data_IF_933510395392
#
_entry.id   IF_933510395392
#
_cell.length_a   1.000
_cell.length_b   1.000
_cell.length_c   1.000
_cell.angle_alpha   90.00
_cell.angle_beta   90.00
_cell.angle_gamma   90.00
#
_symmetry.space_group_name_H-M   'P 1'
#
loop_
_entity.id
_entity.type
_entity.pdbx_description
1 polymer ?
#
# COMPACT_ATOMS: atom_id res chain seq x y z
N UNK A 1 -10.51 -15.56 -16.18
CA UNK A 1 -11.77 -14.24 -15.74
C UNK A 1 -12.44 -14.98 -15.09
N UNK A 2 -13.24 -14.11 -14.23
CA UNK A 2 -14.74 -14.94 -12.99
C UNK A 2 -16.02 -14.61 -14.24
N UNK A 3 -16.93 -15.77 -14.04
CA UNK A 3 -18.05 -15.85 -14.78
C UNK A 3 -19.10 -15.92 -13.44
N UNK A 4 -20.25 -14.99 -13.93
CA UNK A 4 -21.60 -14.97 -13.06
C UNK A 4 -22.40 -16.46 -13.29
N UNK A 5 -23.33 -16.95 -12.47
CA UNK A 5 -23.77 -17.61 -12.58
C UNK A 5 -24.44 -18.26 -13.59
N UNK A 6 -25.08 -16.99 -14.54
CA UNK A 6 -25.22 -17.11 -15.86
C UNK A 6 -24.42 -16.79 -16.78
N UNK A 7 -23.51 -16.99 -16.59
CA UNK A 7 -22.31 -17.94 -17.25
C UNK A 7 -21.30 -16.36 -18.16
N UNK A 8 -21.93 -15.32 -17.95
CA UNK A 8 -21.26 -13.77 -18.14
C UNK A 8 -20.15 -13.53 -17.79
N UNK A 9 -19.50 -12.97 -18.22
CA UNK A 9 -18.72 -12.00 -17.45
C UNK A 9 -18.55 -11.09 -16.11
N UNK A 10 -17.73 -11.55 -15.33
CA UNK A 10 -17.91 -11.00 -13.95
C UNK A 10 -16.83 -10.27 -14.00
N UNK A 11 -17.26 -8.68 -13.67
CA UNK A 11 -16.28 -7.63 -13.76
C UNK A 11 -16.47 -7.09 -12.56
N UNK A 12 -15.11 -7.28 -11.68
CA UNK A 12 -14.86 -6.83 -10.11
C UNK A 12 -14.84 -5.05 -10.31
N UNK A 13 -14.99 -4.67 -9.51
CA UNK A 13 -14.79 -3.24 -9.36
C UNK A 13 -14.21 -3.18 -7.49
N UNK A 14 -12.88 -2.77 -7.08
CA UNK A 14 -12.88 -2.93 -5.85
C UNK A 14 -12.91 -1.15 -5.26
N UNK A 15 -13.14 -0.27 -6.03
CA UNK A 15 -13.55 1.14 -5.73
C UNK A 15 -15.19 1.08 -5.17
N UNK A 16 -15.48 1.77 -4.15
CA UNK A 16 -17.01 2.21 -3.69
C UNK A 16 -17.89 3.34 -5.21
N UNK A 17 -18.40 2.60 -5.68
CA UNK A 17 -19.19 3.34 -6.87
C UNK A 17 -20.32 3.75 -6.27
N UNK A 18 -20.82 3.46 -4.63
CA UNK A 18 -21.99 4.58 -4.36
C UNK A 18 -21.62 5.80 -3.99
N UNK A 19 -22.51 6.90 -5.04
CA UNK A 19 -22.64 8.32 -5.13
C UNK A 19 -22.71 8.70 -3.40
N UNK A 20 -21.69 9.47 -2.82
CA UNK A 20 -21.84 10.45 -1.68
C UNK A 20 -22.39 11.48 -2.87
N UNK A 21 -24.23 11.59 -3.11
CA UNK A 21 -24.97 12.62 -3.25
C UNK A 21 -24.33 13.98 -2.25
N UNK A 22 -23.28 14.75 -1.88
CA UNK A 22 -23.63 16.26 -1.71
C UNK A 22 -24.49 16.46 -2.71
N UNK A 23 -26.09 16.81 -2.21
CA UNK A 23 -26.75 17.40 -2.82
C UNK A 23 -26.44 18.65 -3.99
N UNK A 24 -26.05 18.58 -5.72
CA UNK A 24 -26.19 19.43 -6.42
C UNK A 24 -24.36 20.03 -6.83
N UNK A 25 -23.58 19.20 -6.11
CA UNK A 25 -21.76 19.71 -7.03
C UNK A 25 -21.52 18.74 -7.77
N UNK A 26 -20.29 18.93 -8.82
CA UNK A 26 -20.07 18.33 -9.59
C UNK A 26 -19.11 17.37 -9.24
N UNK A 27 -18.67 15.93 -9.62
CA UNK A 27 -18.18 15.43 -8.86
C UNK A 27 -16.55 15.66 -8.81
N UNK A 28 -15.72 15.15 -7.72
CA UNK A 28 -14.33 15.83 -7.23
C UNK A 28 -13.81 14.18 -7.37
N UNK A 29 -12.62 14.05 -7.30
CA UNK A 29 -12.19 12.97 -7.19
C UNK A 29 -11.80 12.46 -5.66
N UNK A 30 -11.69 13.87 -4.93
CA UNK A 30 -12.19 13.38 -3.52
C UNK A 30 -12.98 12.60 -2.96
N UNK A 31 -14.31 12.71 -3.91
CA UNK A 31 -15.37 11.75 -3.25
C UNK A 31 -15.31 10.57 -3.23
N UNK A 32 -14.25 10.00 -4.11
CA UNK A 32 -14.64 8.46 -4.07
C UNK A 32 -13.95 7.76 -2.65
N UNK A 33 -14.99 6.63 -2.21
CA UNK A 33 -14.44 6.07 -1.14
C UNK A 33 -13.58 4.82 -1.12
N UNK A 34 -12.14 4.82 -0.38
CA UNK A 34 -11.04 3.75 -0.70
C UNK A 34 -11.54 2.27 -1.10
N UNK A 35 -10.87 1.68 -1.80
CA UNK A 35 -11.41 0.46 -2.02
C UNK A 35 -11.38 -0.90 -1.34
N UNK A 36 -11.27 -0.74 0.01
CA UNK A 36 -10.77 -1.62 0.64
C UNK A 36 -10.98 -3.49 0.67
N UNK A 37 -10.65 -4.41 1.12
CA UNK A 37 -11.34 -6.01 0.18
C UNK A 37 -10.48 -6.66 1.28
N UNK A 38 -11.40 -7.24 2.16
CA UNK A 38 -10.86 -8.51 3.11
C UNK A 38 -11.11 -10.00 1.99
N UNK A 39 -10.58 -10.98 2.45
CA UNK A 39 -10.09 -12.01 1.86
C UNK A 39 -9.91 -13.27 3.14
N UNK A 40 -11.02 -14.38 3.32
CA UNK A 40 -10.97 -14.78 4.18
C UNK A 40 -10.98 -16.74 3.83
N UNK A 41 -10.60 -17.26 4.32
CA UNK A 41 -10.48 -18.52 4.29
C UNK A 41 -9.10 -19.59 4.46
N UNK A 42 -9.47 -20.99 4.85
CA UNK A 42 -8.93 -21.62 5.05
C UNK A 42 -7.19 -22.27 4.34
N UNK A 43 -6.01 -22.68 5.04
CA UNK A 43 -4.71 -22.76 4.82
C UNK A 43 -4.91 -23.41 3.12
N UNK A 44 -4.17 -23.38 2.22
CA UNK A 44 -4.77 -23.96 0.88
C UNK A 44 -6.18 -23.13 0.08
N UNK A 45 -7.04 -22.38 0.31
CA UNK A 45 -8.32 -22.32 0.25
C UNK A 45 -8.19 -21.44 -0.61
N UNK A 46 -6.79 -21.32 -1.62
CA UNK A 46 -6.68 -20.24 -2.51
C UNK A 46 -6.64 -18.80 -2.33
N UNK A 47 -6.68 -18.44 -1.45
CA UNK A 47 -6.79 -16.67 -0.60
C UNK A 47 -5.48 -15.93 -1.77
N UNK A 48 -4.55 -17.05 -1.68
CA UNK A 48 -3.52 -15.84 -2.18
C UNK A 48 -3.37 -15.93 -3.48
N UNK A 49 -3.80 -17.04 -4.81
CA UNK A 49 -4.09 -16.93 -5.78
C UNK A 49 -5.77 -16.07 -6.35
N UNK A 50 -6.77 -15.92 -5.14
CA UNK A 50 -7.83 -15.12 -5.39
C UNK A 50 -7.03 -13.92 -5.87
N UNK A 51 -6.25 -13.07 -4.63
CA UNK A 51 -6.06 -11.69 -4.60
C UNK A 51 -5.13 -11.51 -5.86
N UNK A 52 -3.80 -12.40 -6.30
CA UNK A 52 -3.03 -11.87 -7.70
C UNK A 52 -4.17 -12.17 -8.78
N UNK A 53 -4.95 -12.85 -8.67
CA UNK A 53 -5.80 -12.90 -9.88
C UNK A 53 -6.98 -11.45 -9.96
N UNK A 54 -7.01 -10.85 -9.23
CA UNK A 54 -7.63 -9.90 -8.58
C UNK A 54 -7.18 -8.39 -9.03
N UNK A 55 -5.98 -9.01 -8.77
CA UNK A 55 -4.62 -7.51 -8.91
C UNK A 55 -4.23 -8.02 -10.07
N UNK A 56 -4.02 -9.31 -11.18
CA UNK A 56 -3.46 -9.07 -12.70
C UNK A 56 -4.85 -8.57 -13.31
N UNK A 57 -6.27 -8.67 -13.34
CA UNK A 57 -7.29 -8.09 -13.45
C UNK A 57 -7.65 -6.42 -13.56
N UNK A 58 -7.23 -6.07 -12.05
CA UNK A 58 -7.08 -4.65 -12.06
C UNK A 58 -5.66 -4.09 -13.36
N UNK A 59 -4.75 -4.62 -13.79
CA UNK A 59 -3.45 -4.69 -14.64
C UNK A 59 -3.89 -3.27 -15.86
N UNK A 60 -5.36 -3.55 -16.16
CA UNK A 60 -5.60 -2.48 -17.03
C UNK A 60 -5.83 -1.05 -16.62
N UNK A 61 -5.66 -0.75 -15.41
CA UNK A 61 -5.28 0.61 -14.80
C UNK A 61 -4.33 0.89 -14.19
N UNK A 62 -3.10 0.20 -14.72
CA UNK A 62 -1.90 -0.26 -14.23
C UNK A 62 -1.81 0.33 -12.76
N UNK A 63 -2.21 -0.16 -11.75
CA UNK A 63 -1.70 0.43 -10.27
C UNK A 63 -0.52 -0.19 -10.16
N UNK A 64 -0.27 1.17 -9.00
CA UNK A 64 0.64 0.40 -8.20
C UNK A 64 0.44 -0.53 -7.23
N UNK A 65 1.26 -1.48 -7.33
CA UNK A 65 1.27 -2.73 -6.11
C UNK A 65 2.57 -2.78 -5.35
N UNK A 66 2.03 -2.44 -4.01
CA UNK A 66 3.14 -3.31 -3.36
C UNK A 66 2.24 -3.93 -1.97
N UNK A 67 3.38 -5.49 -1.99
CA UNK A 67 2.59 -6.11 -1.21
C UNK A 67 3.70 -7.07 -0.19
N UNK A 68 2.87 -7.44 0.51
CA UNK A 68 4.06 -8.25 1.84
C UNK A 68 2.98 -10.30 0.98
N UNK A 69 4.13 -10.90 1.35
CA UNK A 69 3.81 -12.00 0.90
C UNK A 69 4.52 -13.51 2.19
N UNK A 70 4.19 -13.77 2.50
CA UNK A 70 4.46 -15.30 3.81
C UNK A 70 4.42 -16.47 2.96
N UNK A 71 5.84 -16.70 2.71
CA UNK A 71 6.82 -18.22 2.24
C UNK A 71 6.65 -17.97 1.05
N UNK A 72 6.25 -16.71 0.22
CA UNK A 72 7.00 -16.72 -1.33
C UNK A 72 5.82 -17.06 -2.18
N UNK A 73 4.71 -17.27 -1.91
CA UNK A 73 3.61 -17.36 -2.46
C UNK A 73 3.46 -16.72 -3.92
N UNK A 74 3.78 -15.55 -3.60
CA UNK A 74 3.80 -14.39 -4.96
C UNK A 74 4.85 -14.25 -5.83
N UNK A 75 5.67 -15.13 -5.46
CA UNK A 75 7.14 -14.71 -5.86
C UNK A 75 7.02 -15.38 -7.94
N UNK A 76 6.26 -15.61 -8.45
CA UNK A 76 6.02 -16.36 -9.59
C UNK A 76 5.01 -15.32 -10.49
N UNK A 77 4.08 -14.76 -9.58
CA UNK A 77 3.08 -13.50 -9.52
C UNK A 77 3.92 -12.37 -10.23
N UNK A 78 4.63 -11.86 -8.73
CA UNK A 78 5.01 -10.63 -9.06
C UNK A 78 6.59 -10.41 -10.17
N UNK A 79 6.94 -11.55 -10.77
CA UNK A 79 7.85 -12.04 -11.44
C UNK A 79 6.55 -11.54 -12.43
N UNK A 80 6.17 -12.44 -12.88
CA UNK A 80 5.19 -12.44 -14.38
C UNK A 80 4.72 -10.84 -14.35
N UNK A 81 4.01 -9.90 -13.43
CA UNK A 81 3.32 -8.65 -13.39
C UNK A 81 5.17 -7.71 -13.94
N UNK A 82 6.05 -8.04 -13.72
CA UNK A 82 7.49 -7.44 -14.37
C UNK A 82 7.54 -6.41 -12.92
N UNK A 83 7.44 -7.13 -11.59
CA UNK A 83 7.88 -6.42 -10.75
C UNK A 83 8.71 -6.85 -10.01
N UNK A 84 9.58 -6.45 -8.59
CA UNK A 84 10.77 -6.54 -7.95
C UNK A 84 10.40 -7.27 -6.87
N UNK A 85 10.90 -7.99 -6.27
CA UNK A 85 10.24 -9.34 -5.53
C UNK A 85 11.82 -8.99 -4.02
N UNK A 86 11.56 -8.63 -3.23
CA UNK A 86 12.76 -8.94 -2.06
C UNK A 86 12.69 -9.79 -0.91
N UNK A 87 13.17 -10.84 -0.69
CA UNK A 87 13.28 -11.56 0.44
C UNK A 87 13.59 -11.02 1.51
N UNK A 88 12.99 -10.76 2.85
CA UNK A 88 13.45 -10.47 3.90
C UNK A 88 13.79 -11.88 4.40
N UNK A 89 15.10 -11.04 4.97
CA UNK A 89 16.02 -12.54 5.62
C UNK A 89 17.02 -11.96 6.64
N UNK A 90 16.98 -12.71 8.10
CA UNK A 90 17.69 -12.04 9.64
C UNK A 90 19.00 -12.10 9.40
N UNK A 91 19.34 -11.07 9.41
CA UNK A 91 21.00 -10.52 9.61
C UNK A 91 20.86 -10.70 7.84
N UNK A 92 20.50 -10.11 7.35
CA UNK A 92 20.91 -9.47 5.81
C UNK A 92 20.29 -8.11 5.59
N UNK A 93 20.86 -7.70 5.08
CA UNK A 93 20.68 -5.77 4.99
C UNK A 93 19.41 -5.69 4.22
N UNK A 94 18.21 -4.95 4.66
CA UNK A 94 17.42 -5.25 3.93
C UNK A 94 16.68 -3.59 2.87
N UNK A 95 18.15 -3.01 2.89
CA UNK A 95 18.10 -1.62 2.52
C UNK A 95 16.59 -0.98 2.82
N UNK A 96 15.95 -0.84 3.67
CA UNK A 96 14.48 -0.74 4.05
C UNK A 96 15.04 0.58 5.13
N UNK A 97 15.95 0.98 5.39
CA UNK A 97 16.25 2.29 6.45
C UNK A 97 15.77 3.38 5.35
N UNK A 98 14.93 4.04 6.19
CA UNK A 98 14.81 5.33 5.48
C UNK A 98 15.55 6.41 6.20
N UNK A 99 16.73 6.10 6.88
CA UNK A 99 17.71 6.90 6.93
C UNK A 99 18.30 6.80 6.42
N UNK A 100 18.87 5.74 5.28
CA UNK A 100 20.23 5.59 4.11
C UNK A 100 19.60 6.13 3.18
N UNK A 101 18.79 6.88 2.63
CA UNK A 101 17.98 7.42 1.78
C UNK A 101 18.84 8.87 1.71
N UNK A 102 18.85 9.11 0.00
CA UNK A 102 20.04 10.41 -0.10
C UNK A 102 19.51 11.68 0.86
N UNK A 103 20.26 12.68 1.53
CA UNK A 103 19.71 13.77 2.00
C UNK A 103 19.86 14.78 1.20
N UNK A 104 18.34 14.84 0.49
CA UNK A 104 17.81 15.68 -0.27
C UNK A 104 16.67 16.36 0.82
N UNK A 105 16.10 17.80 0.56
CA UNK A 105 15.02 18.64 1.18
C UNK A 105 13.51 17.08 1.87
N UNK A 106 13.38 16.74 0.63
CA UNK A 106 11.91 15.44 0.54
C UNK A 106 12.47 14.48 1.75
N UNK A 107 13.61 13.91 1.64
CA UNK A 107 13.90 12.55 2.32
C UNK A 107 14.10 13.17 4.13
N UNK A 108 15.04 14.32 4.12
CA UNK A 108 14.92 14.74 5.46
C UNK A 108 13.44 14.82 6.12
N UNK A 109 12.67 16.16 5.17
CA UNK A 109 11.68 15.83 5.77
C UNK A 109 10.44 14.66 6.12
N UNK A 110 10.68 13.89 5.16
CA UNK A 110 9.98 12.52 5.97
C UNK A 110 10.74 11.80 7.12
N UNK A 111 12.72 11.52 6.80
CA UNK A 111 12.83 11.09 7.42
C UNK A 111 12.24 11.47 9.27
N UNK A 112 12.48 13.01 9.34
CA UNK A 112 11.92 13.90 10.36
C UNK A 112 10.65 13.31 10.89
N UNK A 113 9.71 13.85 9.57
CA UNK A 113 8.04 13.45 10.73
C UNK A 113 8.12 11.94 10.73
N UNK A 114 8.89 10.90 9.99
CA UNK A 114 8.90 9.49 10.54
C UNK A 114 9.06 9.91 12.39
N UNK A 115 10.48 10.39 12.60
CA UNK A 115 10.75 10.03 13.97
C UNK A 115 9.84 10.77 15.05
N UNK A 116 9.25 12.00 14.71
CA UNK A 116 8.56 12.34 15.17
C UNK A 116 6.48 11.90 15.22
N UNK A 117 6.17 11.22 14.17
CA UNK A 117 5.54 10.11 14.83
C UNK A 117 5.41 9.04 15.39
N UNK A 118 6.78 8.92 15.44
CA UNK A 118 7.36 7.28 16.49
C UNK A 118 7.76 8.13 17.78
N UNK A 119 8.20 9.00 17.70
CA UNK A 119 7.94 9.41 19.27
C UNK A 119 7.24 10.27 20.09
N UNK A 120 5.83 10.70 19.11
CA UNK A 120 4.91 10.95 19.74
C UNK A 120 4.22 10.17 20.29
N UNK A 121 4.60 8.68 20.44
CA UNK A 121 3.48 7.97 20.93
C UNK A 121 1.59 8.10 21.36
N UNK A 122 1.61 8.33 22.51
CA UNK A 122 -0.32 8.75 22.64
C UNK A 122 0.07 9.82 23.29
N UNK A 123 1.22 10.90 23.92
CA UNK A 123 1.27 12.10 24.29
C UNK A 123 1.50 12.83 23.44
N UNK A 124 2.05 12.78 22.54
CA UNK A 124 1.84 13.91 21.46
C UNK A 124 3.94 14.11 21.18
N UNK A 125 4.47 15.11 20.91
CA UNK A 125 5.87 15.74 20.59
C UNK A 125 5.43 17.40 21.08
N UNK A 126 5.84 17.94 21.83
CA UNK A 126 6.24 19.68 22.02
C UNK A 126 7.36 20.31 20.45
N UNK A 127 6.75 21.18 20.47
CA UNK A 127 7.40 22.16 19.88
C UNK A 127 8.96 22.20 19.66
N UNK A 128 9.55 22.22 20.88
CA UNK A 128 11.04 21.87 21.03
C UNK A 128 11.76 20.72 20.61
N UNK A 129 10.77 19.45 21.06
CA UNK A 129 11.49 18.34 20.67
C UNK A 129 11.22 18.36 19.12
N UNK A 130 10.18 18.86 17.99
CA UNK A 130 10.03 19.03 16.96
C UNK A 130 10.74 19.60 16.32
N UNK A 131 11.41 20.33 16.71
CA UNK A 131 12.44 21.11 16.13
C UNK A 131 13.88 20.62 16.07
N UNK A 132 14.20 19.74 17.34
CA UNK A 132 15.78 19.01 18.15
C UNK A 132 15.45 17.71 16.62
N UNK A 133 14.64 17.49 16.28
CA UNK A 133 14.20 16.40 15.69
C UNK A 133 14.80 17.01 13.94
N UNK A 134 14.28 17.94 13.79
CA UNK A 134 14.97 18.83 12.55
C UNK A 134 15.51 18.95 12.46
N UNK A 135 16.51 19.84 13.22
CA UNK A 135 17.69 19.92 13.36
C UNK A 135 19.13 19.34 13.50
N UNK A 136 18.57 17.58 13.95
CA UNK A 136 19.40 16.67 13.57
C UNK A 136 19.59 16.17 12.00
N UNK A 137 18.56 16.08 11.37
CA UNK A 137 18.87 16.14 10.01
C UNK A 137 19.29 17.00 9.09
N UNK A 138 19.60 18.30 9.22
CA UNK A 138 19.35 18.95 8.39
C UNK A 138 21.28 19.24 7.98
N UNK A 139 22.12 18.36 8.39
CA UNK A 139 23.64 18.43 8.18
C UNK A 139 24.12 18.36 6.88
#
# INVERSE_FOLDING_TARGET
>A
MFLTEGGSPFFASLHDMRKTKTRGGSESEEDKAPGNTLILGPIGGGKTTLQTTLVAQSDKTKPTVFTFDRSQGQYVFVKAMGGVYKVLQRGTETGFNPFSLEPNAENIAFASGLVQRLAAGNVGITSGEANEIHSAHCL
#
